data_IF_602565925212
#
_entry.id   IF_602565925212
#
_cell.length_a   1.000
_cell.length_b   1.000
_cell.length_c   1.000
_cell.angle_alpha   90.00
_cell.angle_beta   90.00
_cell.angle_gamma   90.00
#
_symmetry.space_group_name_H-M   'P 1'
#
loop_
_entity.id
_entity.type
_entity.pdbx_description
1 polymer ?
#
# COMPACT_ATOMS: atom_id res chain seq x y z
N UNK A 1 -2.41 -49.14 9.93
CA UNK A 1 -3.42 -47.59 9.18
C UNK A 1 -4.39 -47.62 9.79
N UNK A 2 -4.43 -46.25 10.40
CA UNK A 2 -6.11 -46.19 10.54
C UNK A 2 -6.79 -45.93 9.12
N UNK A 3 -8.07 -46.45 8.92
CA UNK A 3 -8.71 -46.17 7.69
C UNK A 3 -9.17 -44.59 7.53
N UNK A 4 -8.85 -43.21 6.70
CA UNK A 4 -9.23 -42.13 6.47
C UNK A 4 -10.70 -42.89 5.91
N UNK A 5 -11.63 -42.15 6.17
CA UNK A 5 -13.23 -42.15 5.54
C UNK A 5 -13.08 -40.62 4.87
N UNK A 6 -13.32 -41.27 3.13
CA UNK A 6 -13.34 -40.57 2.12
C UNK A 6 -14.89 -39.75 2.55
N UNK A 7 -14.77 -38.41 1.86
CA UNK A 7 -16.16 -37.67 2.28
C UNK A 7 -16.84 -37.84 0.99
N UNK A 8 -17.79 -38.49 0.89
CA UNK A 8 -18.58 -38.88 -0.14
C UNK A 8 -19.89 -37.78 -0.46
N UNK A 9 -20.05 -37.01 -1.77
CA UNK A 9 -21.19 -35.91 -2.39
C UNK A 9 -22.67 -35.96 -1.70
N UNK A 10 -23.25 -37.01 -1.45
CA UNK A 10 -24.22 -37.18 -0.84
C UNK A 10 -24.37 -36.45 0.62
N UNK A 11 -23.46 -36.32 1.46
CA UNK A 11 -23.34 -35.79 2.58
C UNK A 11 -24.04 -34.46 2.44
N UNK A 12 -23.82 -33.73 1.77
CA UNK A 12 -25.09 -32.68 1.26
C UNK A 12 -26.34 -33.06 2.08
N UNK A 13 -27.06 -34.35 1.76
CA UNK A 13 -28.80 -34.30 1.99
C UNK A 13 -28.31 -33.92 3.65
N UNK A 14 -27.28 -34.03 4.26
CA UNK A 14 -26.81 -33.53 6.05
C UNK A 14 -26.40 -32.52 6.26
N UNK A 15 -26.73 -31.67 5.05
CA UNK A 15 -26.05 -30.02 5.20
C UNK A 15 -24.40 -29.93 5.60
N UNK A 16 -23.60 -30.98 4.73
CA UNK A 16 -22.34 -31.04 4.93
C UNK A 16 -21.71 -30.72 3.60
N UNK A 17 -20.85 -30.28 3.79
CA UNK A 17 -19.57 -30.09 2.57
C UNK A 17 -17.86 -30.34 2.97
N UNK A 18 -17.13 -30.56 2.13
CA UNK A 18 -15.64 -30.51 2.02
C UNK A 18 -15.35 -29.30 1.98
N UNK A 19 -14.25 -29.28 3.72
CA UNK A 19 -13.64 -28.47 3.82
C UNK A 19 -12.70 -27.83 2.62
N UNK A 20 -12.44 -26.58 2.71
CA UNK A 20 -11.82 -26.20 1.80
C UNK A 20 -10.28 -26.06 2.26
N UNK A 21 -9.84 -26.39 3.20
CA UNK A 21 -8.39 -26.41 3.76
C UNK A 21 -7.99 -27.96 4.27
N UNK A 22 -8.69 -28.80 4.20
CA UNK A 22 -8.66 -30.14 4.05
C UNK A 22 -9.79 -31.02 3.90
N UNK A 23 -9.71 -31.47 2.48
CA UNK A 23 -10.79 -32.00 1.93
C UNK A 23 -10.96 -33.49 2.64
N UNK A 24 -10.55 -33.76 3.81
CA UNK A 24 -10.93 -35.11 4.29
C UNK A 24 -12.30 -34.66 5.87
N UNK A 25 -12.42 -33.14 5.92
CA UNK A 25 -13.27 -33.23 7.13
C UNK A 25 -14.15 -32.73 6.60
N UNK A 26 -15.77 -33.14 6.81
CA UNK A 26 -17.01 -32.41 6.83
C UNK A 26 -16.44 -30.97 7.60
N UNK A 27 -17.87 -30.00 6.78
CA UNK A 27 -17.53 -28.94 7.11
C UNK A 27 -19.40 -28.60 6.89
N UNK A 28 -19.52 -27.78 8.52
CA UNK A 28 -21.10 -27.75 8.15
C UNK A 28 -21.54 -26.22 7.80
N UNK A 29 -22.77 -26.60 6.67
CA UNK A 29 -22.66 -25.50 5.89
C UNK A 29 -24.05 -23.97 6.90
N UNK A 30 -24.50 -24.62 8.18
CA UNK A 30 -25.06 -23.66 8.87
C UNK A 30 -24.47 -23.34 9.89
N UNK A 31 -23.76 -23.68 10.62
CA UNK A 31 -22.84 -23.34 11.47
C UNK A 31 -21.42 -23.07 11.65
N UNK A 32 -20.96 -23.10 9.91
CA UNK A 32 -19.44 -22.85 9.75
C UNK A 32 -18.18 -23.68 10.68
N UNK A 33 -18.53 -24.52 11.10
CA UNK A 33 -17.72 -25.60 11.62
C UNK A 33 -17.39 -27.34 11.29
N UNK A 34 -15.77 -27.40 11.06
CA UNK A 34 -15.48 -28.28 10.53
C UNK A 34 -15.34 -29.00 11.44
N UNK A 35 -15.53 -30.45 11.54
CA UNK A 35 -15.20 -31.73 12.17
C UNK A 35 -14.56 -32.63 11.53
N UNK A 36 -13.70 -33.54 12.81
CA UNK A 36 -13.44 -34.82 12.71
C UNK A 36 -13.28 -35.77 11.41
N UNK A 37 -12.52 -36.52 10.99
CA UNK A 37 -13.10 -36.86 9.88
C UNK A 37 -13.54 -38.66 10.67
N UNK A 38 -13.53 -38.56 11.58
CA UNK A 38 -14.66 -40.02 12.43
C UNK A 38 -15.78 -39.85 12.58
N UNK A 39 -16.26 -38.44 12.21
CA UNK A 39 -17.94 -38.11 12.07
C UNK A 39 -18.09 -38.05 11.04
N UNK A 40 -17.45 -38.61 10.07
CA UNK A 40 -17.92 -38.58 8.65
C UNK A 40 -19.03 -39.91 8.23
N UNK A 41 -19.29 -40.87 9.34
CA UNK A 41 -20.44 -41.86 9.43
C UNK A 41 -21.52 -40.94 9.15
N UNK A 42 -22.66 -41.34 8.56
CA UNK A 42 -24.07 -40.72 8.37
C UNK A 42 -24.75 -40.56 9.51
N UNK A 43 -25.00 -41.54 10.47
CA UNK A 43 -25.49 -41.25 11.78
C UNK A 43 -25.09 -40.10 12.51
N UNK A 44 -23.94 -40.48 12.22
CA UNK A 44 -22.93 -39.06 13.17
C UNK A 44 -23.31 -37.82 13.00
N UNK A 45 -23.64 -37.29 11.11
CA UNK A 45 -23.87 -36.32 10.73
C UNK A 45 -25.00 -36.00 11.00
N UNK A 46 -26.21 -36.98 10.84
CA UNK A 46 -27.50 -36.98 11.58
C UNK A 46 -27.49 -36.47 13.01
N UNK A 47 -26.88 -37.13 13.52
CA UNK A 47 -27.24 -36.75 15.18
C UNK A 47 -26.74 -35.51 15.20
N UNK A 48 -25.54 -35.12 14.97
CA UNK A 48 -24.87 -33.34 14.66
C UNK A 48 -25.75 -32.32 14.16
N UNK A 49 -26.53 -32.93 13.11
CA UNK A 49 -27.78 -31.74 12.83
C UNK A 49 -28.55 -31.92 13.81
N UNK A 50 -29.68 -33.04 14.39
CA UNK A 50 -29.91 -32.90 15.54
C UNK A 50 -30.25 -32.42 16.53
N UNK A 51 -28.89 -32.30 17.14
CA UNK A 51 -27.93 -31.61 18.47
C UNK A 51 -28.12 -30.34 17.95
N UNK A 52 -27.44 -29.66 16.93
CA UNK A 52 -27.20 -28.15 16.72
C UNK A 52 -27.88 -27.48 16.05
N UNK A 53 -28.31 -28.06 15.37
CA UNK A 53 -29.77 -27.20 14.42
C UNK A 53 -31.36 -28.64 14.20
N UNK A 54 -31.60 -28.55 15.62
CA UNK A 54 -32.60 -29.07 15.67
C UNK A 54 -34.06 -29.36 14.43
N UNK A 55 -34.38 -27.46 14.06
CA UNK A 55 -35.38 -26.92 13.57
C UNK A 55 -34.88 -27.53 11.74
N UNK A 56 -33.80 -27.82 11.93
CA UNK A 56 -33.27 -28.39 9.99
C UNK A 56 -33.23 -29.88 9.52
N UNK A 57 -33.82 -30.95 10.86
CA UNK A 57 -33.35 -32.03 10.60
C UNK A 57 -34.34 -32.61 9.24
N UNK A 58 -35.30 -32.33 8.88
CA UNK A 58 -36.38 -32.85 7.79
C UNK A 58 -36.40 -31.77 6.68
N UNK A 59 -35.32 -30.57 6.18
CA UNK A 59 -35.52 -30.29 5.43
C UNK A 59 -34.94 -30.57 3.83
N UNK A 60 -35.73 -30.48 3.26
CA UNK A 60 -35.18 -31.01 1.19
C UNK A 60 -33.86 -31.10 0.82
N UNK A 61 -33.30 -32.06 0.30
CA UNK A 61 -32.21 -31.40 0.34
C UNK A 61 -31.85 -30.36 -1.06
N UNK A 62 -32.68 -29.66 -1.54
CA UNK A 62 -32.74 -28.52 -2.18
C UNK A 62 -33.23 -27.83 -1.80
N UNK A 63 -33.01 -27.33 -0.07
CA UNK A 63 -32.26 -26.43 0.96
C UNK A 63 -31.36 -26.75 1.00
N UNK A 64 -30.53 -27.32 1.31
CA UNK A 64 -29.22 -27.94 1.72
C UNK A 64 -28.31 -27.33 0.42
N UNK A 65 -29.05 -27.56 -0.97
CA UNK A 65 -27.91 -27.12 -1.97
C UNK A 65 -28.16 -25.38 -2.45
N UNK A 66 -29.43 -25.00 -1.83
CA UNK A 66 -30.02 -23.68 -1.86
C UNK A 66 -28.29 -22.94 -0.77
N UNK A 67 -28.23 -23.68 0.38
CA UNK A 67 -27.43 -22.75 0.96
C UNK A 67 -25.64 -23.20 0.86
N UNK A 68 -25.40 -24.45 -0.06
CA UNK A 68 -24.07 -24.59 -0.44
C UNK A 68 -24.38 -23.27 -1.59
N UNK A 69 -24.98 -23.17 -2.17
CA UNK A 69 -24.65 -22.08 -3.67
C UNK A 69 -24.64 -20.93 -2.77
N UNK A 70 -25.21 -20.13 -1.91
CA UNK A 70 -24.79 -19.34 -0.78
C UNK A 70 -23.66 -19.36 -0.55
N UNK A 71 -23.16 -20.21 0.08
CA UNK A 71 -21.98 -20.30 0.51
C UNK A 71 -21.05 -20.22 -0.94
N UNK A 72 -20.86 -20.98 -1.51
CA UNK A 72 -20.22 -21.04 -2.44
C UNK A 72 -19.97 -19.33 -2.92
N UNK A 73 -20.86 -18.75 -3.54
CA UNK A 73 -21.29 -17.40 -4.12
C UNK A 73 -20.27 -16.01 -2.79
N UNK A 74 -20.33 -16.61 -1.35
CA UNK A 74 -20.03 -15.31 -0.73
C UNK A 74 -18.84 -14.84 -1.22
N UNK A 75 -18.74 -13.30 -0.74
CA UNK A 75 -17.80 -12.24 -0.56
C UNK A 75 -16.55 -12.69 0.11
N UNK A 76 -15.61 -13.70 -0.48
CA UNK A 76 -14.31 -13.99 0.26
C UNK A 76 -13.62 -12.73 0.41
N UNK A 77 -12.60 -12.77 0.93
CA UNK A 77 -11.54 -11.27 1.37
C UNK A 77 -10.71 -11.76 -0.20
N UNK A 78 -10.25 -12.72 -0.23
CA UNK A 78 -9.60 -13.32 -1.63
C UNK A 78 -10.60 -12.59 -3.22
N UNK A 79 -11.45 -12.90 -2.93
CA UNK A 79 -12.41 -12.30 -4.16
C UNK A 79 -12.41 -10.65 -3.70
N UNK A 80 -12.53 -10.03 -2.85
CA UNK A 80 -12.47 -8.47 -3.02
C UNK A 80 -11.06 -8.12 -3.03
N UNK A 81 -10.27 -8.60 -3.31
CA UNK A 81 -8.95 -8.08 -3.58
C UNK A 81 -8.48 -8.50 -4.95
N UNK A 82 -9.00 -9.89 -5.32
CA UNK A 82 -9.24 -9.94 -6.85
C UNK A 82 -10.11 -8.91 -7.68
N UNK A 83 -11.28 -8.63 -6.85
CA UNK A 83 -12.11 -7.84 -7.95
C UNK A 83 -11.39 -5.86 -7.49
N UNK A 84 -10.65 -6.01 -6.70
CA UNK A 84 -10.20 -4.40 -6.68
C UNK A 84 -8.55 -4.46 -7.95
N UNK A 85 -7.94 -5.55 -8.06
CA UNK A 85 -6.92 -5.79 -9.00
C UNK A 85 -7.46 -5.86 -10.40
N UNK A 86 -8.65 -6.00 -10.82
CA UNK A 86 -9.44 -5.98 -12.27
C UNK A 86 -9.96 -4.45 -12.64
N UNK A 87 -9.93 -3.34 -11.66
CA UNK A 87 -10.26 -2.13 -11.76
C UNK A 87 -8.71 -1.51 -12.46
N UNK A 88 -8.09 -1.56 -13.71
CA UNK A 88 -7.66 -0.68 -14.41
C UNK A 88 -6.40 -0.08 -13.96
N UNK A 89 -5.50 -0.39 -14.32
CA UNK A 89 -3.98 -0.17 -14.22
C UNK A 89 -4.04 1.37 -14.72
N UNK A 90 -4.62 1.17 -16.10
CA UNK A 90 -4.60 3.09 -16.76
C UNK A 90 -5.18 4.24 -15.73
N UNK A 91 -6.21 3.89 -14.78
CA UNK A 91 -6.89 5.28 -13.94
C UNK A 91 -5.94 5.54 -12.95
N UNK A 92 -4.76 4.16 -12.36
CA UNK A 92 -4.07 4.04 -11.33
C UNK A 92 -2.60 4.79 -11.72
N UNK A 93 -2.34 4.53 -12.90
CA UNK A 93 -1.57 5.61 -13.85
C UNK A 93 -1.56 6.56 -14.23
N UNK A 94 -2.54 7.09 -14.16
CA UNK A 94 -3.07 8.31 -14.83
C UNK A 94 -3.26 8.89 -13.75
N UNK A 95 -3.84 8.72 -12.38
CA UNK A 95 -3.44 9.56 -10.98
C UNK A 95 -2.03 9.98 -10.43
N UNK A 96 -1.41 8.99 -10.67
CA UNK A 96 0.55 8.98 -10.51
C UNK A 96 1.25 10.27 -11.36
N UNK A 97 0.48 10.12 -12.49
CA UNK A 97 0.94 11.18 -13.29
C UNK A 97 0.28 12.72 -13.19
N UNK A 98 -0.87 12.64 -12.35
CA UNK A 98 -1.81 13.97 -11.98
C UNK A 98 -1.03 14.16 -10.97
N UNK A 99 -0.65 13.62 -10.04
CA UNK A 99 -0.13 13.59 -8.82
C UNK A 99 1.48 14.52 -9.12
N UNK A 100 2.26 13.77 -10.18
CA UNK A 100 3.26 14.19 -10.59
C UNK A 100 2.95 15.82 -10.93
N UNK A 101 2.27 16.27 -12.00
CA UNK A 101 1.94 17.50 -12.52
C UNK A 101 2.01 18.56 -11.37
N UNK A 102 0.81 18.11 -10.27
CA UNK A 102 0.62 19.05 -9.24
C UNK A 102 1.80 19.15 -8.51
N UNK A 103 2.62 18.02 -8.04
CA UNK A 103 3.91 18.35 -7.69
C UNK A 103 4.51 19.25 -7.88
N UNK A 104 4.89 18.90 -9.21
CA UNK A 104 6.04 20.25 -9.92
C UNK A 104 5.53 21.17 -10.25
N UNK A 105 3.86 21.58 -10.35
CA UNK A 105 3.47 22.75 -10.32
C UNK A 105 3.66 23.76 -9.02
N UNK A 106 4.07 23.00 -7.64
CA UNK A 106 3.65 23.30 -6.45
C UNK A 106 2.07 23.65 -5.91
N UNK A 107 1.30 23.40 -6.47
CA UNK A 107 0.04 23.22 -6.16
C UNK A 107 -0.68 22.89 -5.16
N UNK A 108 -1.63 23.24 -4.18
CA UNK A 108 -2.55 22.33 -3.56
C UNK A 108 -2.97 21.00 -4.11
N UNK A 109 -2.67 19.84 -3.31
CA UNK A 109 -3.23 18.76 -4.08
C UNK A 109 -4.95 18.57 -4.00
N UNK A 110 -5.69 19.59 -3.09
CA UNK A 110 -6.86 20.01 -3.07
C UNK A 110 -7.61 20.63 -4.47
N UNK A 111 -6.09 21.01 -5.59
CA UNK A 111 -6.79 20.99 -6.81
C UNK A 111 -7.16 20.07 -7.49
N UNK A 112 -6.90 18.90 -7.67
CA UNK A 112 -7.06 17.65 -8.02
C UNK A 112 -8.77 17.38 -7.58
N UNK A 113 -9.42 17.43 -6.81
CA UNK A 113 -10.83 17.10 -6.78
C UNK A 113 -11.90 18.40 -7.27
N UNK A 114 -11.33 19.59 -6.81
CA UNK A 114 -11.90 21.12 -6.83
C UNK A 114 -12.27 21.52 -8.82
N UNK A 115 -10.84 20.98 -9.23
CA UNK A 115 -10.43 21.75 -10.76
C UNK A 115 -10.45 20.26 -11.80
N UNK A 116 -9.63 19.51 -11.26
CA UNK A 116 -9.01 18.27 -12.00
C UNK A 116 -10.68 17.99 -12.31
N UNK A 117 -11.29 17.15 -11.32
CA UNK A 117 -11.99 16.43 -11.82
C UNK A 117 -13.50 16.85 -12.53
N UNK A 118 -13.61 18.45 -12.74
CA UNK A 118 -14.56 19.08 -13.31
C UNK A 118 -14.45 19.17 -14.72
N UNK A 119 -12.73 19.47 -15.19
CA UNK A 119 -12.50 19.55 -16.20
C UNK A 119 -12.36 18.14 -17.00
N UNK A 120 -12.14 17.39 -15.92
CA UNK A 120 -12.42 15.53 -16.91
C UNK A 120 -13.66 15.78 -17.03
N UNK A 121 -14.94 16.13 -16.27
CA UNK A 121 -16.01 15.68 -15.98
C UNK A 121 -16.42 16.59 -17.69
N UNK A 122 -16.52 17.63 -17.75
CA UNK A 122 -16.58 18.71 -19.26
C UNK A 122 -16.29 18.00 -20.01
N UNK A 123 -15.09 17.66 -20.01
CA UNK A 123 -14.44 16.74 -21.37
C UNK A 123 -15.14 15.65 -21.86
N UNK A 124 -15.53 14.85 -20.64
CA UNK A 124 -15.92 13.70 -21.07
C UNK A 124 -17.42 13.97 -21.65
N UNK A 125 -18.19 14.71 -21.21
CA UNK A 125 -20.06 15.23 -21.42
C UNK A 125 -19.85 15.85 -23.02
N UNK A 126 -18.94 16.88 -23.11
CA UNK A 126 -19.07 17.60 -24.62
C UNK A 126 -17.89 17.27 -25.75
N UNK A 127 -16.98 16.37 -25.46
CA UNK A 127 -16.03 16.20 -26.14
C UNK A 127 -16.37 14.42 -26.53
N UNK A 128 -16.45 13.73 -25.50
CA UNK A 128 -16.70 12.26 -25.83
C UNK A 128 -18.23 11.86 -26.11
N UNK A 129 -19.04 12.59 -25.36
CA UNK A 129 -20.77 12.62 -25.61
C UNK A 129 -20.77 11.18 -24.71
N UNK A 130 -20.19 10.99 -23.66
CA UNK A 130 -20.42 9.95 -22.53
C UNK A 130 -21.25 10.92 -21.44
N UNK A 131 -22.72 9.40 -22.10
CA UNK A 131 -23.52 10.23 -20.77
C UNK A 131 -23.31 9.86 -19.08
N UNK A 132 -22.64 8.73 -18.93
CA UNK A 132 -22.27 7.85 -17.59
C UNK A 132 -20.49 8.84 -17.24
N UNK A 133 -20.83 9.56 -17.39
CA UNK A 133 -19.31 10.16 -16.15
C UNK A 133 -18.90 9.20 -15.06
N UNK A 134 -19.89 8.58 -14.30
CA UNK A 134 -20.03 8.41 -12.75
C UNK A 134 -18.47 6.97 -13.08
N UNK A 135 -19.15 6.16 -14.11
CA UNK A 135 -18.41 5.12 -14.39
C UNK A 135 -16.77 5.26 -14.26
N UNK A 136 -16.52 6.24 -15.51
CA UNK A 136 -15.13 6.75 -15.32
C UNK A 136 -14.16 7.60 -14.50
N UNK A 137 -14.91 7.95 -13.81
CA UNK A 137 -14.66 8.71 -12.70
C UNK A 137 -14.55 8.37 -11.25
N UNK A 138 -14.92 7.18 -11.11
CA UNK A 138 -14.99 6.22 -10.07
C UNK A 138 -13.67 5.45 -10.06
N UNK A 139 -12.90 5.41 -11.12
CA UNK A 139 -12.02 4.42 -11.83
C UNK A 139 -10.55 5.23 -11.68
N UNK A 140 -10.77 6.59 -11.22
CA UNK A 140 -9.46 7.95 -11.54
C UNK A 140 -9.74 8.62 -9.95
N UNK A 141 -8.41 7.79 -9.33
CA UNK A 141 -8.88 8.04 -7.72
C UNK A 141 -7.79 9.23 -7.21
N UNK A 142 -9.23 10.68 -8.03
CA UNK A 142 -8.18 12.05 -7.90
C UNK A 142 -8.86 12.89 -6.34
N UNK A 143 -9.40 11.68 -5.76
CA UNK A 143 -9.52 12.49 -4.17
C UNK A 143 -8.34 13.47 -3.64
N UNK A 144 -8.87 14.66 -2.87
CA UNK A 144 -7.60 14.76 -2.25
C UNK A 144 -6.92 14.22 -1.90
N UNK A 145 -7.41 13.16 -0.14
CA UNK A 145 -6.37 12.00 0.28
C UNK A 145 -5.51 10.92 -1.14
N UNK A 146 -6.40 11.11 -2.11
CA UNK A 146 -5.65 9.87 -2.82
C UNK A 146 -3.96 10.83 -3.04
N UNK A 147 -4.65 11.83 -4.11
CA UNK A 147 -3.53 12.94 -4.30
C UNK A 147 -2.61 13.31 -3.56
N UNK A 148 -2.68 13.46 -2.30
CA UNK A 148 -1.71 13.85 -1.22
C UNK A 148 -1.05 12.80 -0.85
N UNK A 149 -1.53 11.26 -0.63
CA UNK A 149 -1.09 10.08 -0.40
C UNK A 149 0.22 9.29 -1.80
N UNK A 150 0.09 9.75 -3.15
CA UNK A 150 0.62 9.63 -3.92
C UNK A 150 2.17 10.63 -3.46
N UNK A 151 1.81 11.99 -3.65
CA UNK A 151 3.08 12.79 -3.78
C UNK A 151 3.60 12.15 -2.60
N UNK A 152 2.99 12.23 -1.44
CA UNK A 152 3.96 11.56 -0.36
C UNK A 152 4.58 9.91 -0.80
N UNK A 153 4.02 9.41 -1.15
CA UNK A 153 5.05 8.19 -1.47
C UNK A 153 5.64 8.49 -3.02
N UNK A 154 5.89 9.35 -3.47
CA UNK A 154 6.52 9.25 -4.42
C UNK A 154 7.77 11.02 -3.91
N UNK A 155 7.68 11.55 -2.77
CA UNK A 155 8.21 11.96 -2.33
C UNK A 155 9.52 11.36 -1.36
N UNK A 156 9.56 10.53 -0.57
CA UNK A 156 9.87 9.79 0.62
C UNK A 156 11.49 8.88 -0.48
N UNK A 157 11.53 9.03 -1.42
CA UNK A 157 12.65 8.50 -2.19
C UNK A 157 13.20 9.09 -3.60
N UNK A 158 13.31 10.18 -3.48
CA UNK A 158 12.95 11.30 -5.05
C UNK A 158 14.82 10.42 -5.51
N UNK A 159 15.70 10.59 -5.28
CA UNK A 159 16.78 10.11 -6.27
C UNK A 159 17.97 9.43 -5.17
N UNK A 160 18.71 8.30 -5.69
CA UNK A 160 19.93 8.41 -5.09
C UNK A 160 21.04 8.19 -6.20
N UNK A 161 22.35 8.59 -5.52
CA UNK A 161 23.33 8.93 -6.90
C UNK A 161 24.36 9.05 -6.30
N UNK A 162 24.84 7.77 -7.03
CA UNK A 162 26.62 7.41 -6.84
C UNK A 162 27.30 8.23 -7.58
N UNK A 163 28.23 9.25 -6.20
CA UNK A 163 29.75 10.02 -6.97
C UNK A 163 30.44 9.34 -6.98
N UNK A 164 31.11 9.26 -8.48
CA UNK A 164 31.86 8.57 -9.20
C UNK A 164 33.34 8.89 -8.91
N UNK A 165 33.48 10.22 -8.51
CA UNK A 165 34.75 10.55 -8.10
C UNK A 165 35.16 11.29 -6.85
N UNK A 166 34.84 11.96 -5.74
CA UNK A 166 34.92 12.56 -4.73
C UNK A 166 33.60 12.63 -3.93
N UNK A 167 33.65 13.11 -2.96
CA UNK A 167 32.22 13.42 -1.94
C UNK A 167 32.52 15.06 -1.23
N UNK A 168 33.11 15.80 -1.99
CA UNK A 168 33.14 17.61 -2.48
C UNK A 168 31.89 17.80 -2.48
N UNK A 169 31.97 19.10 -1.51
CA UNK A 169 30.71 19.51 -1.35
C UNK A 169 30.24 20.56 -2.55
N UNK A 170 31.01 20.46 -3.31
CA UNK A 170 30.79 20.95 -5.09
C UNK A 170 30.29 19.91 -5.67
N UNK A 171 30.71 18.59 -5.60
CA UNK A 171 30.28 17.15 -6.52
C UNK A 171 28.96 17.16 -6.00
N UNK A 172 28.86 17.05 -4.56
CA UNK A 172 27.35 16.83 -3.90
C UNK A 172 26.19 17.79 -4.32
N UNK A 173 27.17 19.24 -4.26
CA UNK A 173 25.80 20.02 -5.20
C UNK A 173 25.50 19.82 -6.72
N UNK A 174 26.30 19.96 -7.38
CA UNK A 174 26.16 19.73 -8.87
C UNK A 174 25.56 18.44 -9.15
N UNK A 175 25.63 17.46 -7.93
CA UNK A 175 24.73 16.35 -8.69
C UNK A 175 23.00 16.66 -7.85
N UNK A 176 22.97 17.24 -6.82
CA UNK A 176 21.79 17.31 -6.18
C UNK A 176 21.25 18.56 -7.62
N UNK A 177 21.59 19.84 -7.68
CA UNK A 177 21.56 20.75 -9.22
C UNK A 177 20.87 19.98 -10.22
N UNK A 178 21.91 19.63 -10.48
CA UNK A 178 21.35 18.52 -11.95
C UNK A 178 20.39 17.40 -11.93
N UNK A 179 20.28 16.71 -10.73
CA UNK A 179 18.40 16.26 -10.53
C UNK A 179 17.04 17.22 -10.27
N UNK A 180 17.68 18.01 -9.64
CA UNK A 180 16.84 18.99 -9.73
C UNK A 180 15.99 19.89 -11.15
N UNK A 181 17.76 20.31 -11.88
CA UNK A 181 17.31 21.00 -13.47
C UNK A 181 16.69 19.85 -14.53
N UNK A 182 16.62 18.42 -14.20
CA UNK A 182 16.30 17.22 -14.73
C UNK A 182 15.15 16.75 -14.54
N UNK A 183 14.84 16.87 -13.64
CA UNK A 183 13.03 16.59 -13.14
C UNK A 183 12.17 18.08 -12.98
N UNK A 184 12.55 19.23 -13.42
CA UNK A 184 12.27 20.45 -13.50
C UNK A 184 11.26 20.70 -12.71
N UNK A 185 11.81 20.39 -10.90
CA UNK A 185 11.67 21.05 -9.42
C UNK A 185 12.05 22.61 -9.46
N UNK A 186 11.29 23.67 -9.14
CA UNK A 186 11.59 24.22 -8.81
C UNK A 186 11.99 25.12 -7.54
N UNK A 187 13.59 24.42 -7.12
CA UNK A 187 14.10 24.55 -6.26
C UNK A 187 14.67 26.01 -5.36
N UNK A 188 14.27 27.10 -6.36
CA UNK A 188 15.37 28.53 -5.94
C UNK A 188 14.01 28.83 -5.28
N UNK A 189 12.61 29.03 -5.20
CA UNK A 189 11.51 29.71 -4.97
C UNK A 189 11.12 28.51 -3.55
N UNK A 190 11.17 27.73 -3.69
CA UNK A 190 10.30 26.32 -3.35
C UNK A 190 10.90 25.03 -2.19
N UNK A 191 12.15 25.42 -2.20
CA UNK A 191 13.01 24.47 -1.55
C UNK A 191 12.70 25.44 -0.11
N UNK A 192 12.48 24.74 1.02
CA UNK A 192 12.29 25.30 2.23
C UNK A 192 13.51 25.18 3.87
N UNK A 193 14.02 23.91 3.70
CA UNK A 193 14.53 23.35 4.39
C UNK A 193 15.55 22.19 3.87
N UNK A 194 16.08 22.25 4.48
CA UNK A 194 17.86 21.05 3.93
C UNK A 194 18.12 20.45 5.10
N UNK A 195 17.92 18.97 5.56
CA UNK A 195 18.61 18.15 6.26
C UNK A 195 19.93 17.57 6.05
N UNK A 196 21.08 18.03 6.37
CA UNK A 196 22.50 17.32 6.24
C UNK A 196 23.17 16.89 7.15
N UNK A 197 24.07 15.68 6.99
CA UNK A 197 25.14 15.55 8.09
C UNK A 197 26.16 16.13 8.18
N UNK A 198 26.45 16.48 9.54
CA UNK A 198 27.75 17.13 9.75
C UNK A 198 28.89 16.99 9.45
N UNK A 199 29.19 16.57 7.71
CA UNK A 199 30.58 16.41 7.58
C UNK A 199 31.41 17.56 7.01
N UNK A 200 32.51 17.69 6.80
CA UNK A 200 33.21 18.61 5.80
C UNK A 200 32.82 19.27 4.66
N UNK A 201 32.32 18.31 3.81
CA UNK A 201 31.81 17.94 2.57
C UNK A 201 30.42 19.03 2.80
N UNK A 202 29.43 18.56 4.10
CA UNK A 202 28.18 19.32 3.50
C UNK A 202 28.48 20.33 4.22
N UNK A 203 28.63 20.85 5.27
CA UNK A 203 28.38 21.79 6.38
C UNK A 203 29.88 23.64 6.42
N UNK A 204 31.39 23.11 5.83
CA UNK A 204 32.16 23.65 5.72
C UNK A 204 31.75 24.92 5.10
N UNK A 205 31.90 26.15 5.49
CA UNK A 205 31.46 27.49 5.14
C UNK A 205 31.86 27.97 3.88
N UNK A 206 32.81 27.61 2.77
CA UNK A 206 33.23 27.84 1.80
C UNK A 206 32.86 27.13 0.45
N UNK A 207 32.88 26.10 0.83
CA UNK A 207 32.75 24.89 -0.53
C UNK A 207 32.53 23.94 0.00
N UNK A 208 31.38 23.93 0.94
CA UNK A 208 30.56 22.62 1.41
C UNK A 208 29.04 22.54 0.61
N UNK A 209 28.70 21.58 0.61
CA UNK A 209 26.94 21.67 -0.16
C UNK A 209 26.37 22.49 0.34
N UNK A 210 25.85 22.66 1.36
CA UNK A 210 24.85 23.79 2.33
C UNK A 210 25.53 25.17 1.63
N UNK A 211 26.86 25.73 1.62
CA UNK A 211 27.28 26.64 1.65
C UNK A 211 27.14 27.09 0.08
N UNK A 212 26.93 26.39 -0.98
CA UNK A 212 26.62 26.59 -2.07
C UNK A 212 25.14 26.85 -2.21
N UNK A 213 24.30 25.76 -1.83
CA UNK A 213 22.81 25.77 -1.77
C UNK A 213 22.50 27.31 -0.90
N UNK A 214 22.68 27.48 0.07
CA UNK A 214 22.48 28.96 0.50
C UNK A 214 22.94 30.60 -0.62
N UNK A 215 23.98 30.16 -1.10
CA UNK A 215 23.85 31.11 -2.68
C UNK A 215 22.60 30.93 -3.38
N UNK A 216 22.22 30.25 -3.63
CA UNK A 216 21.14 29.83 -4.78
C UNK A 216 19.40 29.95 -3.76
N UNK A 217 19.46 29.54 -3.23
CA UNK A 217 18.09 29.82 -2.06
C UNK A 217 18.90 30.58 -0.47
N UNK A 218 19.04 31.80 -0.38
CA UNK A 218 19.31 32.34 0.92
C UNK A 218 17.98 32.21 2.38
N UNK A 219 17.50 32.20 2.00
CA UNK A 219 16.26 31.90 2.92
C UNK A 219 15.96 30.47 3.57
N UNK A 220 16.94 29.00 3.19
CA UNK A 220 16.93 27.96 3.22
C UNK A 220 16.67 27.63 4.93
N UNK A 221 15.93 27.21 5.44
CA UNK A 221 16.37 26.39 6.45
C UNK A 221 17.30 25.26 6.63
N UNK A 222 18.53 25.51 7.09
CA UNK A 222 19.08 24.31 7.29
C UNK A 222 19.37 23.73 9.01
N UNK A 223 18.79 22.49 8.90
CA UNK A 223 19.03 21.56 9.98
C UNK A 223 20.21 20.44 9.84
N UNK A 224 20.77 20.27 11.22
CA UNK A 224 21.59 19.13 11.09
C UNK A 224 20.51 17.72 11.24
N UNK A 225 21.19 16.89 10.70
CA UNK A 225 20.93 15.08 11.03
C UNK A 225 20.75 15.36 12.77
N UNK A 226 19.78 14.55 13.00
CA UNK A 226 19.78 14.46 14.64
C UNK A 226 20.23 12.61 14.83
N UNK A 227 20.40 11.58 14.02
CA UNK A 227 20.95 10.53 14.03
C UNK A 227 22.36 11.31 13.88
N UNK A 228 23.05 11.14 13.06
CA UNK A 228 24.39 11.81 13.47
C UNK A 228 25.01 12.51 15.10
N UNK A 229 24.50 13.20 15.26
CA UNK A 229 24.32 14.18 16.73
C UNK A 229 24.43 12.72 17.85
N UNK A 230 23.28 12.19 17.77
CA UNK A 230 22.90 10.87 18.58
C UNK A 230 23.71 10.10 18.61
N UNK A 231 24.09 9.91 17.25
CA UNK A 231 25.83 8.77 17.12
C UNK A 231 26.98 9.16 17.89
N UNK A 232 27.27 10.51 17.43
CA UNK A 232 28.31 11.17 18.59
C UNK A 232 27.94 10.97 20.01
N UNK A 233 27.06 11.09 20.70
CA UNK A 233 26.80 11.15 22.15
C UNK A 233 26.75 9.91 22.20
N UNK A 234 26.29 9.22 21.67
CA UNK A 234 26.23 7.71 22.06
C UNK A 234 27.57 6.80 22.31
N UNK A 235 28.54 6.97 21.57
CA UNK A 235 29.80 6.89 21.69
C UNK A 235 30.41 7.20 22.47
N UNK A 236 30.16 7.80 23.33
CA UNK A 236 30.55 8.11 25.44
C UNK A 236 29.59 7.61 25.95
N UNK A 237 28.76 7.83 25.82
CA UNK A 237 27.52 6.95 26.63
C UNK A 237 27.52 5.43 27.60
N UNK A 238 27.06 4.48 26.05
CA UNK A 238 27.27 3.58 26.20
C UNK A 238 27.80 2.66 24.55
N UNK A 239 28.70 1.30 25.27
CA UNK A 239 29.11 0.81 23.90
C UNK A 239 27.79 -0.19 23.27
N UNK A 240 27.00 -0.27 24.21
CA UNK A 240 25.46 -1.35 23.49
C UNK A 240 25.00 -0.17 22.75
N UNK A 241 24.57 1.01 23.33
CA UNK A 241 23.51 2.34 22.57
C UNK A 241 24.39 2.37 21.41
N UNK A 242 25.54 2.71 21.25
CA UNK A 242 26.55 3.03 20.31
C UNK A 242 26.50 2.12 19.03
N UNK A 243 26.82 0.89 19.48
CA UNK A 243 26.76 -0.63 18.12
C UNK A 243 25.02 -0.32 17.80
N UNK A 244 24.28 -0.47 18.51
CA UNK A 244 22.89 0.02 18.09
C UNK A 244 22.80 1.03 16.98
N UNK A 245 23.24 2.27 17.39
CA UNK A 245 22.67 3.07 16.97
C UNK A 245 24.23 3.33 15.37
N UNK A 246 25.03 2.37 15.38
CA UNK A 246 25.67 2.21 14.51
C UNK A 246 24.99 1.22 13.42
N UNK A 247 24.43 0.24 13.77
CA UNK A 247 23.25 -0.56 12.89
C UNK A 247 22.39 0.09 12.43
N UNK A 248 21.56 1.05 13.16
CA UNK A 248 20.70 2.19 12.57
C UNK A 248 21.12 2.81 11.36
N UNK A 249 22.52 3.63 11.77
CA UNK A 249 23.09 4.11 10.64
C UNK A 249 23.55 3.81 9.22
N UNK A 250 23.78 2.63 9.68
CA UNK A 250 24.24 1.54 8.04
C UNK A 250 23.45 1.29 7.46
N UNK A 251 22.10 1.05 8.27
CA UNK A 251 20.41 0.69 7.42
C UNK A 251 19.73 1.76 6.82
N UNK A 252 19.90 2.62 7.39
CA UNK A 252 19.31 4.22 7.33
C UNK A 252 19.82 5.06 6.12
N UNK A 253 21.35 5.12 6.05
CA UNK A 253 22.19 5.81 5.16
C UNK A 253 23.66 4.99 4.82
#
# INVERSE_FOLDING_TARGET
>A
KKKCQQYIDDYLQYGFIKNSTDPKQPFCIMCHQSLSNESLKPSRLSDQIRRKHPEKVDKPIKYSEGLKTDFENRSTVKSLFKKQTKINDGGLIASYKIAEIIAKTCCAHTVAEKIIVSAVEAVISEVMNQQDLSSIIKVLPLSNDSICRRINEMSDLLFVKLLETDTTGTSIFSAVKVFFEEKEIPYYENLVSCASGGTMSMVVRHKGFISYLKKLCPQILVIHCVLHRHKLVAKNISPILNQLLNTVVKTLL
#
